data_IF_286571790481
#
_entry.id   IF_286571790481
#
_cell.length_a   1.000
_cell.length_b   1.000
_cell.length_c   1.000
_cell.angle_alpha   90.00
_cell.angle_beta   90.00
_cell.angle_gamma   90.00
#
_symmetry.space_group_name_H-M   'P 1'
#
loop_
_entity.id
_entity.type
_entity.pdbx_description
1 polymer ?
#
# COMPACT_ATOMS: atom_id res chain seq x y z
N UNK A 1 -5.54 16.53 7.33
CA UNK A 1 -3.98 16.68 7.83
C UNK A 1 -3.55 15.55 7.79
N UNK A 2 -2.35 15.62 6.83
CA UNK A 2 -1.52 14.30 6.19
C UNK A 2 -0.03 14.12 7.31
N UNK A 3 -0.39 13.50 8.36
CA UNK A 3 0.48 12.91 9.06
C UNK A 3 2.34 12.87 8.69
N UNK A 4 3.24 12.54 8.77
CA UNK A 4 4.67 12.73 8.03
C UNK A 4 4.60 11.59 6.89
N UNK A 5 3.98 10.10 7.26
CA UNK A 5 3.98 9.37 5.99
C UNK A 5 3.71 9.72 5.40
N UNK A 6 2.06 9.96 4.98
CA UNK A 6 1.42 10.59 3.79
C UNK A 6 2.21 11.88 3.19
N UNK A 7 2.67 12.93 3.66
CA UNK A 7 3.85 13.66 3.16
C UNK A 7 4.87 13.15 2.57
N UNK A 8 5.78 12.60 3.17
CA UNK A 8 6.61 11.73 2.49
C UNK A 8 6.28 10.79 0.92
N UNK A 9 5.39 10.24 0.99
CA UNK A 9 4.55 9.52 -0.14
C UNK A 9 4.32 10.42 -0.92
N UNK A 10 3.44 11.22 -0.74
CA UNK A 10 3.34 12.44 -1.79
C UNK A 10 4.76 13.13 -2.78
N UNK A 11 5.71 13.34 -1.85
CA UNK A 11 6.94 14.18 -2.05
C UNK A 11 7.46 12.83 -3.06
N UNK A 12 7.37 11.70 -2.08
CA UNK A 12 8.03 10.60 -3.40
C UNK A 12 7.94 10.15 -4.56
N UNK A 13 6.23 10.39 -4.33
CA UNK A 13 5.49 10.53 -6.08
C UNK A 13 5.60 11.52 -6.78
N UNK A 14 5.62 12.60 -6.79
CA UNK A 14 6.27 13.71 -7.30
C UNK A 14 7.26 13.69 -8.04
N UNK A 15 8.18 13.64 -7.07
CA UNK A 15 9.53 13.47 -7.60
C UNK A 15 9.81 12.32 -8.29
N UNK A 16 9.23 11.11 -8.72
CA UNK A 16 9.53 10.22 -9.61
C UNK A 16 8.62 10.42 -10.80
N UNK A 17 7.39 11.20 -10.72
CA UNK A 17 6.88 11.21 -11.73
C UNK A 17 7.26 12.92 -12.59
N UNK A 18 7.91 13.43 -11.91
CA UNK A 18 8.85 14.53 -12.35
C UNK A 18 9.76 14.30 -13.01
N UNK A 19 10.64 12.92 -12.80
CA UNK A 19 11.33 12.28 -13.46
C UNK A 19 11.02 11.48 -14.71
N UNK A 20 9.79 11.32 -14.92
CA UNK A 20 9.08 10.67 -15.88
C UNK A 20 9.15 8.99 -15.60
N UNK A 21 9.21 8.57 -14.35
CA UNK A 21 9.49 7.07 -14.16
C UNK A 21 7.38 6.83 -13.99
N UNK A 22 7.42 5.67 -14.25
CA UNK A 22 6.14 4.96 -14.10
C UNK A 22 5.95 4.84 -12.24
N UNK A 23 4.76 5.42 -11.60
CA UNK A 23 4.79 5.35 -10.37
C UNK A 23 3.62 4.20 -9.93
N UNK A 24 4.31 3.28 -8.76
CA UNK A 24 2.86 2.89 -8.09
C UNK A 24 3.11 3.08 -6.99
N UNK A 25 1.47 3.34 -6.16
CA UNK A 25 1.09 3.82 -5.34
C UNK A 25 0.99 2.83 -4.22
N UNK A 26 1.16 2.09 -3.43
CA UNK A 26 0.86 1.09 -2.37
C UNK A 26 -0.12 1.60 -1.25
N UNK A 27 -1.83 1.34 -0.99
CA UNK A 27 -2.37 1.64 -0.55
C UNK A 27 -2.16 1.45 1.06
N UNK A 28 -1.74 1.84 2.17
CA UNK A 28 -1.89 1.53 3.62
C UNK A 28 -3.65 0.87 3.66
N UNK A 29 -3.82 -0.27 4.44
CA UNK A 29 -5.31 -1.07 4.36
C UNK A 29 -5.11 -1.53 5.23
N UNK A 30 -6.22 -1.20 6.06
CA UNK A 30 -6.44 -2.82 7.05
C UNK A 30 -8.06 -3.06 7.27
N UNK A 31 -8.44 -3.89 8.36
CA UNK A 31 -9.84 -3.95 8.60
C UNK A 31 -9.69 -4.56 10.12
N UNK A 32 -9.05 -4.69 10.68
CA UNK A 32 -8.68 -4.55 11.72
C UNK A 32 -8.66 -3.84 12.95
N UNK A 33 -8.34 -2.62 12.65
CA UNK A 33 -8.48 -1.12 13.19
C UNK A 33 -10.04 -1.09 14.03
N UNK A 34 -10.00 -0.92 15.21
CA UNK A 34 -10.96 -1.23 15.91
C UNK A 34 -11.81 0.29 16.00
N UNK A 35 -11.45 1.01 15.48
CA UNK A 35 -11.95 2.19 14.84
C UNK A 35 -12.41 2.18 13.51
N UNK A 36 -13.93 1.70 13.19
CA UNK A 36 -14.65 1.48 12.18
C UNK A 36 -14.07 2.55 10.71
N UNK A 37 -14.03 3.91 10.66
CA UNK A 37 -13.80 5.11 10.04
C UNK A 37 -12.18 4.64 9.77
N UNK A 38 -11.58 3.88 9.88
CA UNK A 38 -10.17 3.74 9.96
C UNK A 38 -9.96 2.58 9.25
N UNK A 39 -10.95 1.56 8.93
CA UNK A 39 -10.97 0.55 8.15
C UNK A 39 -10.99 0.62 6.58
N UNK A 40 -10.79 -0.30 5.91
CA UNK A 40 -10.18 0.16 4.66
C UNK A 40 -8.90 0.96 4.32
N UNK A 41 -9.48 1.66 2.99
CA UNK A 41 -7.69 2.48 2.96
C UNK A 41 -7.89 3.48 3.74
N UNK A 42 -6.32 3.93 4.11
CA UNK A 42 -6.43 5.33 5.12
C UNK A 42 -6.62 6.72 4.42
N UNK A 43 -6.82 6.87 5.85
CA UNK A 43 -7.22 8.61 4.90
C UNK A 43 -5.78 9.26 4.70
N UNK A 44 -4.81 8.83 4.63
CA UNK A 44 -3.79 9.16 4.28
C UNK A 44 -3.37 9.06 2.89
N UNK A 45 -4.10 7.66 2.77
CA UNK A 45 -3.18 7.27 1.33
C UNK A 45 -4.50 7.64 0.85
N UNK A 46 -5.83 8.54 1.03
CA UNK A 46 -6.81 8.71 0.24
C UNK A 46 -6.24 10.29 -0.32
N UNK A 47 -6.26 11.02 1.05
CA UNK A 47 -5.34 12.51 0.51
C UNK A 47 -4.36 12.26 -0.52
N UNK A 48 -2.91 11.47 -0.34
CA UNK A 48 -2.01 11.35 -1.10
C UNK A 48 -2.78 11.35 -2.89
N UNK A 49 -3.60 10.43 -2.81
CA UNK A 49 -4.03 10.12 -4.22
C UNK A 49 -5.49 10.89 -4.87
N UNK A 50 -5.46 12.19 -3.76
CA UNK A 50 -6.26 13.58 -4.05
C UNK A 50 -5.55 14.15 -4.60
N UNK A 51 -4.38 14.51 -4.01
CA UNK A 51 -3.57 15.77 -4.42
C UNK A 51 -2.51 14.92 -5.76
N UNK A 52 -2.33 13.52 -5.74
CA UNK A 52 -1.32 13.70 -6.90
C UNK A 52 -1.74 14.75 -8.22
N UNK A 53 -0.94 15.15 -8.78
CA UNK A 53 -0.77 15.97 -10.01
C UNK A 53 -0.19 14.99 -11.67
N UNK A 54 0.12 13.79 -11.30
CA UNK A 54 -0.32 13.43 -12.34
C UNK A 54 -0.74 11.86 -11.83
N UNK A 55 -0.62 10.91 -13.49
CA UNK A 55 -1.41 9.36 -13.14
C UNK A 55 -0.49 8.89 -12.25
N UNK A 56 -0.79 7.54 -11.62
CA UNK A 56 0.16 6.36 -11.00
C UNK A 56 -0.93 5.37 -10.76
N UNK A 57 0.06 3.96 -11.25
CA UNK A 57 -1.03 2.95 -10.73
C UNK A 57 -1.22 2.30 -9.33
N UNK A 58 -2.57 2.24 -9.02
CA UNK A 58 -2.32 2.16 -7.17
C UNK A 58 -2.32 0.30 -7.55
N UNK A 59 -1.40 0.02 -6.39
CA UNK A 59 -1.67 -1.44 -6.26
C UNK A 59 -3.17 -2.03 -5.30
N UNK A 60 -3.72 -2.49 -6.46
CA UNK A 60 -4.57 -3.22 -5.64
C UNK A 60 -4.66 -4.96 -5.35
N UNK A 61 -4.71 -4.48 -3.78
CA UNK A 61 -4.53 -6.08 -2.96
C UNK A 61 -5.56 -7.30 -3.39
N UNK A 62 -7.17 -6.98 -4.16
CA UNK A 62 -7.89 -7.65 -4.37
C UNK A 62 -7.64 -8.32 -5.86
N UNK A 63 -6.69 -7.77 -6.98
CA UNK A 63 -6.37 -8.33 -7.93
C UNK A 63 -5.33 -9.24 -8.11
N UNK A 64 -5.28 -10.36 -8.44
CA UNK A 64 -4.07 -11.26 -8.70
C UNK A 64 -3.58 -11.37 -7.05
N UNK A 65 -4.61 -12.04 -6.27
CA UNK A 65 -4.52 -11.71 -4.93
C UNK A 65 -2.66 -12.32 -4.50
N UNK A 66 -2.11 -11.49 -3.65
CA UNK A 66 -0.84 -11.48 -3.38
C UNK A 66 -0.70 -12.63 -2.64
N UNK A 67 0.61 -13.07 -3.00
CA UNK A 67 0.66 -14.47 -1.94
C UNK A 67 1.18 -14.55 -0.76
N UNK A 68 0.45 -13.94 -0.06
CA UNK A 68 0.41 -13.74 1.56
C UNK A 68 0.61 -15.16 2.21
N UNK A 69 -0.11 -15.98 1.90
CA UNK A 69 0.78 -17.65 2.17
C UNK A 69 2.19 -17.62 2.29
N UNK A 70 2.75 -17.61 0.76
CA UNK A 70 4.02 -18.04 0.91
C UNK A 70 4.50 -16.64 1.41
N UNK A 71 4.39 -15.18 2.14
CA UNK A 71 5.03 -14.62 2.79
C UNK A 71 5.19 -15.12 3.96
N UNK A 72 3.70 -15.81 5.00
CA UNK A 72 3.73 -15.84 6.11
C UNK A 72 5.10 -17.44 6.02
N UNK A 73 4.82 -18.52 5.45
CA UNK A 73 5.66 -19.54 5.53
C UNK A 73 6.61 -19.19 4.98
N UNK A 74 7.69 -17.87 4.16
CA UNK A 74 8.89 -17.67 4.17
C UNK A 74 9.62 -17.17 5.54
N UNK A 75 8.43 -17.26 6.54
CA UNK A 75 9.60 -16.94 7.86
C UNK A 75 10.27 -15.21 8.04
N UNK A 76 9.98 -14.70 7.00
CA UNK A 76 10.18 -13.01 7.21
C UNK A 76 9.33 -12.24 8.47
N UNK A 77 10.03 -11.36 8.40
CA UNK A 77 8.89 -10.57 9.80
C UNK A 77 7.67 -10.11 9.17
N UNK A 78 6.59 -10.43 9.90
CA UNK A 78 5.09 -10.61 9.55
C UNK A 78 4.68 -9.86 11.08
N UNK A 79 5.50 -8.49 11.21
CA UNK A 79 4.46 -7.76 12.53
C UNK A 79 4.21 -6.38 12.39
N UNK A 80 3.52 -5.50 12.31
CA UNK A 80 2.85 -4.57 12.26
C UNK A 80 2.15 -3.94 12.63
N UNK A 81 2.48 -2.61 13.55
CA UNK A 81 1.99 -2.15 14.80
C UNK A 81 1.17 -3.12 15.93
N UNK A 82 2.34 -4.12 16.16
CA UNK A 82 1.67 -5.10 17.04
C UNK A 82 0.93 -6.44 16.69
N UNK A 83 0.21 -6.11 15.48
CA UNK A 83 -0.20 -7.20 14.87
C UNK A 83 0.09 -7.83 13.63
N UNK A 84 -0.14 -9.60 13.31
CA UNK A 84 0.51 -10.33 12.24
C UNK A 84 -0.60 -10.13 10.88
N UNK A 85 -0.18 -11.06 10.17
CA UNK A 85 -0.85 -10.95 9.00
C UNK A 85 -2.32 -12.18 9.18
N UNK A 86 -2.35 -12.81 10.16
CA UNK A 86 -3.53 -13.53 10.86
C UNK A 86 -4.58 -12.81 11.54
N UNK A 87 -3.95 -11.52 12.28
CA UNK A 87 -4.62 -10.50 12.60
C UNK A 87 -5.54 -9.41 11.81
N UNK A 88 -4.18 -9.21 10.48
CA UNK A 88 -4.44 -7.83 9.65
C UNK A 88 -4.20 -8.40 8.12
N UNK A 89 -5.28 -9.10 7.92
CA UNK A 89 -4.50 -9.84 6.24
C UNK A 89 -4.23 -8.65 5.39
N UNK A 90 -5.26 -7.86 5.50
CA UNK A 90 -5.40 -6.82 4.28
C UNK A 90 -4.10 -5.77 4.29
N UNK A 91 -3.64 -5.24 5.60
CA UNK A 91 -2.35 -5.00 5.50
C UNK A 91 -1.43 -5.47 4.97
N UNK A 92 -1.07 -6.37 4.99
CA UNK A 92 -0.01 -7.30 4.71
C UNK A 92 -0.47 -7.64 2.52
N UNK A 93 -1.74 -7.59 2.66
CA UNK A 93 -2.15 -8.01 1.19
C UNK A 93 -1.66 -7.24 0.48
N UNK A 94 -2.31 -5.73 0.84
CA UNK A 94 -2.07 -4.12 0.19
C UNK A 94 -0.60 -4.28 -0.23
N UNK A 95 0.50 -4.24 1.17
CA UNK A 95 2.07 -4.29 1.51
C UNK A 95 2.55 -5.20 -0.11
N UNK A 96 2.30 -6.58 -0.35
CA UNK A 96 2.54 -7.04 -1.20
C UNK A 96 2.20 -6.92 -2.88
N UNK A 97 1.12 -6.51 -2.71
CA UNK A 97 0.32 -6.09 -4.05
C UNK A 97 0.97 -4.72 -4.69
N UNK A 98 2.02 -4.42 -3.80
CA UNK A 98 2.90 -3.49 -4.86
C UNK A 98 4.21 -4.27 -5.63
N UNK A 99 4.22 -4.96 -5.13
CA UNK A 99 5.24 -6.17 -6.03
C UNK A 99 4.65 -6.83 -7.03
N UNK A 100 3.26 -7.47 -6.96
CA UNK A 100 2.67 -8.00 -8.09
C UNK A 100 2.26 -6.91 -9.15
N UNK A 101 2.26 -5.55 -8.53
CA UNK A 101 1.75 -4.78 -9.47
C UNK A 101 3.42 -4.54 -10.50
N UNK A 102 4.51 -3.97 -9.61
CA UNK A 102 5.44 -3.77 -10.09
C UNK A 102 5.84 -4.89 -11.40
N UNK A 103 5.56 -6.04 -10.81
CA UNK A 103 5.89 -7.31 -11.69
C UNK A 103 5.26 -7.18 -13.09
N UNK A 104 4.17 -7.31 -12.88
CA UNK A 104 3.06 -6.76 -14.06
C UNK A 104 3.29 -5.20 -15.43
N UNK A 105 4.00 -4.56 -14.31
CA UNK A 105 4.57 -3.34 -15.04
C UNK A 105 6.01 -3.06 -16.06
N UNK A 106 7.15 -4.45 -15.55
CA UNK A 106 8.17 -5.14 -16.00
C UNK A 106 8.48 -6.59 -17.04
N UNK A 107 6.69 -7.16 -16.51
CA UNK A 107 7.20 -8.16 -17.84
C UNK A 107 6.37 -9.50 -17.00
#
# INVERSE_FOLDING_TARGET
DLGHGGMAALDSAHAALALGCEVIVVPRMSESDPRERHRGVSHHTRTVLDLLLGPVTEADPYVGAADLRGYIDSGLPASAMGRGPEEDPLFFRAALAGGAALGKALG
#
